data_IF_142477470396
#
_entry.id   IF_142477470396
#
_cell.length_a   1.000
_cell.length_b   1.000
_cell.length_c   1.000
_cell.angle_alpha   90.00
_cell.angle_beta   90.00
_cell.angle_gamma   90.00
#
_symmetry.space_group_name_H-M   'P 1'
#
loop_
_entity.id
_entity.type
_entity.pdbx_description
1 polymer ?
#
# COMPACT_ATOMS: atom_id res chain seq x y z
N UNK A 1 -13.97 0.92 -13.92
CA UNK A 1 -13.14 1.58 -12.86
C UNK A 1 -13.09 0.96 -11.89
N UNK A 2 -11.98 0.07 -11.29
CA UNK A 2 -12.28 -0.78 -9.95
C UNK A 2 -12.98 -0.15 -8.95
N UNK A 3 -13.79 -0.91 -8.05
CA UNK A 3 -14.61 -0.27 -7.07
C UNK A 3 -13.46 0.14 -5.64
N UNK A 4 -14.26 1.21 -5.51
CA UNK A 4 -13.32 1.68 -4.09
C UNK A 4 -12.74 0.77 -3.32
N UNK A 5 -13.54 -0.11 -2.71
CA UNK A 5 -13.21 -1.43 -2.04
C UNK A 5 -12.09 -2.30 -2.24
N UNK A 6 -12.17 -2.14 -3.98
CA UNK A 6 -11.17 -3.35 -4.28
C UNK A 6 -9.96 -2.76 -4.41
N UNK A 7 -10.11 -1.09 -4.50
CA UNK A 7 -8.54 -0.08 -4.34
C UNK A 7 -8.12 -0.10 -3.12
N UNK A 8 -9.15 0.00 -2.02
CA UNK A 8 -8.53 -0.39 -0.52
C UNK A 8 -8.02 -1.82 -0.35
N UNK A 9 -8.80 -2.66 -0.73
CA UNK A 9 -8.21 -3.86 -0.38
C UNK A 9 -6.55 -4.10 -1.05
N UNK A 10 -6.48 -3.71 -2.28
CA UNK A 10 -5.30 -4.06 -2.97
C UNK A 10 -3.89 -2.94 -2.45
N UNK A 11 -4.87 -1.62 -1.97
CA UNK A 11 -3.50 -0.80 -1.42
C UNK A 11 -3.23 -1.77 0.37
N UNK A 12 -4.65 -1.91 0.62
CA UNK A 12 -4.18 -2.58 1.94
C UNK A 12 -2.93 -3.85 2.07
N UNK A 13 -3.19 -4.90 1.18
CA UNK A 13 -2.90 -5.93 0.77
C UNK A 13 -1.11 -5.51 0.45
N UNK A 14 -1.01 -4.84 -0.49
CA UNK A 14 0.81 -4.28 -1.00
C UNK A 14 1.44 -3.58 0.31
N UNK A 15 0.42 -2.68 1.08
CA UNK A 15 1.59 -2.03 1.91
C UNK A 15 1.44 -3.25 3.21
N UNK A 16 0.89 -4.09 3.34
CA UNK A 16 1.06 -5.36 4.64
C UNK A 16 1.81 -5.90 4.11
N UNK A 17 2.08 -6.73 3.14
CA UNK A 17 3.12 -7.45 2.50
C UNK A 17 4.50 -6.51 2.22
N UNK A 18 4.28 -5.90 1.98
CA UNK A 18 5.84 -4.67 2.10
C UNK A 18 6.28 -4.85 3.00
N UNK A 19 4.88 -4.30 4.07
CA UNK A 19 5.72 -4.01 5.56
C UNK A 19 6.10 -5.68 6.16
N UNK A 20 5.25 -6.71 6.13
CA UNK A 20 5.92 -7.61 6.42
C UNK A 20 6.91 -8.57 5.81
N UNK A 21 7.14 -8.16 4.68
CA UNK A 21 8.82 -8.29 3.86
C UNK A 21 10.24 -7.82 4.73
N UNK A 22 9.71 -6.61 5.11
CA UNK A 22 10.94 -5.45 5.62
C UNK A 22 10.69 -5.26 6.94
N UNK A 23 10.90 -6.58 8.42
CA UNK A 23 10.83 -6.41 9.37
C UNK A 23 12.19 -5.11 10.14
N UNK A 24 12.90 -4.98 9.43
CA UNK A 24 13.53 -3.81 9.71
C UNK A 24 13.06 -2.39 9.80
N UNK A 25 12.46 -1.92 9.27
CA UNK A 25 11.19 -1.30 9.02
C UNK A 25 9.53 -1.37 10.36
N UNK A 26 10.07 -2.30 10.77
CA UNK A 26 8.84 -2.37 11.77
C UNK A 26 9.19 -2.06 13.10
N UNK A 27 10.43 -1.92 13.39
CA UNK A 27 11.66 -2.07 14.67
C UNK A 27 11.02 -1.40 15.78
N UNK A 28 9.75 -0.54 15.69
CA UNK A 28 9.08 0.45 16.29
C UNK A 28 7.97 0.77 16.88
N UNK A 29 7.39 -0.13 17.53
CA UNK A 29 6.11 -0.01 18.45
C UNK A 29 6.50 -0.75 19.88
N UNK A 30 7.38 0.17 20.19
CA UNK A 30 7.32 -0.57 22.23
C UNK A 30 6.20 0.34 22.72
N UNK A 31 4.92 -0.02 22.69
CA UNK A 31 3.97 0.36 23.42
C UNK A 31 4.21 -0.98 24.87
N UNK A 32 3.52 -0.62 26.13
CA UNK A 32 3.12 -1.31 26.79
C UNK A 32 1.84 -2.33 26.33
N UNK A 33 2.15 -3.44 26.83
CA UNK A 33 0.96 -4.73 25.48
C UNK A 33 1.04 -4.28 23.35
N UNK A 34 2.15 -4.85 23.68
CA UNK A 34 2.75 -5.16 22.50
C UNK A 34 1.26 -5.53 20.93
N UNK A 35 0.17 -4.77 21.22
CA UNK A 35 -0.55 -5.69 20.24
C UNK A 35 -1.73 -4.44 19.92
N UNK A 36 -0.90 -3.30 18.89
CA UNK A 36 -2.24 -2.50 18.21
C UNK A 36 -3.34 -2.91 17.94
N UNK A 37 -4.30 -2.74 18.58
CA UNK A 37 -5.95 -2.78 17.73
C UNK A 37 -6.02 -2.10 16.13
N UNK A 38 -5.15 -1.58 15.95
CA UNK A 38 -5.01 -0.74 14.89
C UNK A 38 -3.26 -0.60 14.51
N UNK A 39 -3.19 -1.13 13.12
CA UNK A 39 -2.06 -1.17 12.01
C UNK A 39 -1.13 -0.31 11.48
N UNK A 40 0.01 -0.39 11.71
CA UNK A 40 0.33 0.65 10.74
C UNK A 40 -0.08 0.16 8.95
N UNK A 41 -0.67 -0.75 8.74
CA UNK A 41 -0.78 -1.13 7.62
C UNK A 41 -2.07 -0.33 7.03
N UNK A 42 -3.05 -0.60 8.27
CA UNK A 42 -4.57 0.38 7.78
C UNK A 42 -3.87 1.79 8.19
N UNK A 43 -3.16 2.51 9.22
CA UNK A 43 -2.63 4.00 8.80
C UNK A 43 -2.13 4.34 7.79
N UNK A 44 -1.26 3.90 7.30
CA UNK A 44 -0.71 4.09 5.90
C UNK A 44 -1.84 4.05 4.53
N UNK A 45 -2.83 2.68 4.43
CA UNK A 45 -3.93 2.53 3.60
C UNK A 45 -4.79 3.78 3.73
N UNK A 46 -5.46 4.24 4.65
CA UNK A 46 -6.01 5.45 4.60
C UNK A 46 -5.77 6.84 4.10
N UNK A 47 -4.09 6.60 4.74
CA UNK A 47 -3.25 7.90 3.88
C UNK A 47 -3.41 7.71 2.15
N UNK A 48 -3.02 6.67 1.98
CA UNK A 48 -3.07 5.93 0.29
C UNK A 48 -4.42 6.37 -0.53
N UNK A 49 -5.44 5.72 0.31
CA UNK A 49 -6.65 6.10 -0.07
C UNK A 49 -7.15 7.70 -0.69
N UNK A 50 -6.52 8.55 -0.37
CA UNK A 50 -6.86 10.59 -0.60
C UNK A 50 -6.65 10.07 -2.38
N UNK A 51 -6.12 9.31 -2.97
CA UNK A 51 -6.02 9.81 -4.20
C UNK A 51 -7.01 8.66 -4.70
N UNK A 52 -7.56 7.78 -5.03
CA UNK A 52 -8.55 7.40 -5.30
C UNK A 52 -9.91 7.58 -5.37
N UNK A 53 -9.87 8.23 -3.79
CA UNK A 53 -10.91 9.04 -3.43
C UNK A 53 -11.04 10.37 -4.03
N UNK A 54 -10.06 11.25 -4.56
CA UNK A 54 -10.06 12.43 -5.10
C UNK A 54 -10.26 13.58 -4.36
N UNK A 55 -9.39 13.28 -2.70
CA UNK A 55 -9.94 14.28 -1.94
C UNK A 55 -8.86 14.93 -1.07
N UNK A 56 -8.96 16.71 -1.34
CA UNK A 56 -7.60 17.65 -0.90
C UNK A 56 -7.00 17.22 -0.06
N UNK A 57 -7.35 16.77 0.94
CA UNK A 57 -6.72 16.58 2.47
C UNK A 57 -6.74 15.10 3.36
N UNK A 58 -5.47 14.45 3.92
CA UNK A 58 -5.74 12.96 4.36
C UNK A 58 -6.96 13.50 5.75
N UNK A 59 -7.40 14.40 5.95
CA UNK A 59 -8.51 14.93 6.89
C UNK A 59 -9.75 14.88 6.61
N UNK A 60 -10.06 14.53 4.80
CA UNK A 60 -11.39 14.47 4.45
C UNK A 60 -11.36 13.15 3.87
N UNK A 61 -10.03 12.17 3.56
CA UNK A 61 -10.09 10.64 3.52
C UNK A 61 -10.19 10.33 4.55
N UNK A 62 -9.51 10.42 5.64
CA UNK A 62 -9.95 9.88 6.94
C UNK A 62 -11.94 9.96 7.60
N UNK A 63 -12.24 11.24 7.07
CA UNK A 63 -13.38 11.22 7.39
C UNK A 63 -14.49 10.42 6.85
N UNK A 64 -14.29 10.30 5.01
CA UNK A 64 -14.60 9.55 4.36
C UNK A 64 -14.70 7.89 4.55
N UNK A 65 -13.62 7.72 5.11
CA UNK A 65 -12.81 5.94 5.49
C UNK A 65 -13.86 5.73 6.96
N UNK A 66 -13.94 6.93 7.82
CA UNK A 66 -14.62 6.78 9.25
C UNK A 66 -15.53 6.73 8.54
N UNK A 67 -16.60 7.14 7.59
CA UNK A 67 -18.36 7.50 7.75
C UNK A 67 -18.58 6.04 6.71
N UNK A 68 -18.31 5.62 5.64
CA UNK A 68 -18.62 4.84 4.24
C UNK A 68 -17.99 3.45 4.53
N UNK A 69 -16.72 3.46 5.04
CA UNK A 69 -15.97 1.91 5.19
C UNK A 69 -15.17 2.05 6.31
N UNK A 70 -16.08 1.93 7.90
CA UNK A 70 -16.08 1.70 8.71
C UNK A 70 -15.91 0.44 9.45
N UNK A 71 -16.74 -0.95 8.63
CA UNK A 71 -16.43 -2.23 8.60
C UNK A 71 -15.35 -2.81 8.79
N UNK A 72 -14.52 -2.02 7.39
CA UNK A 72 -13.31 -2.21 6.89
C UNK A 72 -12.08 -2.19 7.77
N UNK A 73 -12.27 -1.02 8.59
CA UNK A 73 -11.51 -0.57 9.59
C UNK A 73 -12.23 -0.40 11.52
N UNK A 74 -12.54 -1.84 11.62
CA UNK A 74 -13.42 -2.05 12.77
C UNK A 74 -12.57 -0.93 14.00
N UNK A 75 -11.20 -1.42 13.98
CA UNK A 75 -10.79 -0.89 15.25
C UNK A 75 -9.99 0.80 15.35
N UNK A 76 -10.54 1.53 14.22
CA UNK A 76 -10.20 2.73 13.71
C UNK A 76 -10.28 3.96 14.83
N UNK A 77 -8.58 4.51 15.62
CA UNK A 77 -8.98 5.27 16.77
C UNK A 77 -9.10 6.58 16.11
N UNK A 78 -9.34 7.69 17.23
CA UNK A 78 -9.61 9.11 16.90
C UNK A 78 -8.68 9.70 15.42
N UNK A 79 -9.10 10.57 14.78
CA UNK A 79 -8.31 11.10 13.41
C UNK A 79 -6.48 12.14 14.23
N UNK A 80 -6.89 12.63 15.25
CA UNK A 80 -5.50 12.85 16.36
C UNK A 80 -4.86 11.69 16.39
N UNK A 81 -5.44 10.31 17.13
CA UNK A 81 -4.16 9.48 17.06
C UNK A 81 -3.38 9.00 15.53
N UNK A 82 -4.82 8.95 15.03
CA UNK A 82 -4.41 8.17 13.76
C UNK A 82 -3.19 8.93 12.58
N UNK A 83 -3.28 10.72 12.89
CA UNK A 83 -2.40 11.84 12.08
C UNK A 83 -1.14 11.99 13.26
N UNK A 84 -1.39 11.40 14.50
CA UNK A 84 0.25 11.00 14.76
C UNK A 84 1.05 9.89 14.72
N UNK A 85 0.31 9.03 14.72
CA UNK A 85 0.48 7.49 13.91
C UNK A 85 1.70 8.08 12.64
N UNK A 86 0.60 7.97 11.95
CA UNK A 86 0.89 8.80 10.53
C UNK A 86 2.51 9.76 10.27
N UNK A 87 2.66 10.72 10.99
CA UNK A 87 3.17 11.40 10.98
C UNK A 87 5.37 10.26 11.61
N UNK A 88 4.41 9.30 12.40
CA UNK A 88 5.63 8.57 13.02
C UNK A 88 6.02 7.30 12.26
N UNK A 89 5.09 7.14 11.20
CA UNK A 89 5.40 6.35 9.87
C UNK A 89 6.44 7.18 8.89
N UNK A 90 6.43 8.17 8.68
CA UNK A 90 7.19 8.81 7.88
C UNK A 90 8.62 7.88 7.05
N UNK A 91 9.38 7.03 8.08
CA UNK A 91 10.60 6.09 7.44
C UNK A 91 9.50 5.10 6.36
N UNK A 92 8.63 4.72 6.78
CA UNK A 92 8.17 3.43 6.36
C UNK A 92 7.28 4.15 4.89
N UNK A 93 6.65 4.90 5.13
CA UNK A 93 6.04 5.49 3.78
C UNK A 93 7.56 5.71 2.91
N UNK A 94 8.28 6.79 3.22
CA UNK A 94 9.21 6.85 2.18
C UNK A 94 10.03 5.29 1.76
N UNK A 95 10.13 4.58 2.53
CA UNK A 95 10.47 3.53 1.70
C UNK A 95 9.86 2.63 1.19
N UNK A 96 8.83 2.36 1.29
CA UNK A 96 7.38 2.32 0.31
C UNK A 96 7.85 3.07 -1.22
N UNK A 97 7.71 4.40 -1.18
CA UNK A 97 7.63 5.16 -2.09
C UNK A 97 8.99 4.29 -2.65
N UNK A 98 10.15 4.71 -2.22
CA UNK A 98 11.48 4.25 -3.09
C UNK A 98 11.32 2.79 -3.37
N UNK A 99 10.10 1.97 -2.78
CA UNK A 99 10.31 0.52 -3.32
C UNK A 99 9.62 0.53 -4.91
N UNK A 100 8.67 1.58 -4.60
CA UNK A 100 7.61 1.90 -6.00
C UNK A 100 8.03 2.54 -6.86
N UNK A 101 9.04 3.91 -6.88
CA UNK A 101 9.79 4.89 -7.47
C UNK A 101 10.89 3.79 -8.23
N UNK A 102 11.76 3.42 -7.02
CA UNK A 102 12.59 3.25 -7.74
C UNK A 102 12.68 2.07 -8.44
N UNK A 103 11.96 1.33 -9.23
CA UNK A 103 11.99 0.48 -10.80
C UNK A 103 12.46 1.47 -12.06
N UNK A 104 13.45 1.25 -12.14
CA UNK A 104 14.71 1.68 -13.06
C UNK A 104 13.62 1.11 -14.22
N UNK A 105 13.39 2.45 -15.40
CA UNK A 105 12.80 2.21 -16.49
C UNK A 105 13.63 1.09 -17.36
N UNK A 106 14.87 1.34 -16.60
CA UNK A 106 15.84 0.70 -17.78
C UNK A 106 15.55 -1.62 -17.15
N UNK A 107 14.86 -1.57 -15.54
CA UNK A 107 14.90 -2.74 -15.48
C UNK A 107 13.63 -3.77 -16.12
N UNK A 108 12.66 -2.49 -16.37
CA UNK A 108 11.39 -3.03 -16.96
C UNK A 108 12.01 -3.71 -18.08
N UNK A 109 12.20 -4.79 -17.89
CA UNK A 109 12.31 -6.29 -19.47
C UNK A 109 11.45 -6.26 -20.10
N UNK A 110 11.79 -5.82 -21.38
CA UNK A 110 10.83 -5.27 -22.78
C UNK A 110 11.52 -6.85 -23.17
N UNK A 111 10.20 -7.38 -23.16
CA UNK A 111 10.53 -8.55 -23.83
C UNK A 111 9.77 -7.85 -25.65
N UNK A 112 10.72 -8.89 -26.12
CA UNK A 112 10.58 -8.34 -27.66
C UNK A 112 10.39 -9.95 -28.19
N UNK A 113 8.77 -10.10 -28.89
CA UNK A 113 8.35 -11.07 -29.09
C UNK A 113 8.38 -11.29 -30.77
N UNK A 114 9.44 -12.22 -30.86
CA UNK A 114 9.34 -12.11 -32.69
C UNK A 114 9.07 -13.01 -32.78
N UNK A 115 7.59 -12.85 -34.26
CA UNK A 115 6.77 -13.77 -34.68
C UNK A 115 7.24 -14.83 -35.84
N UNK A 116 8.47 -14.30 -36.20
CA UNK A 116 9.12 -15.01 -37.36
C UNK A 116 8.62 -16.62 -37.11
N UNK A 117 8.33 -17.59 -37.87
CA UNK A 117 8.31 -18.66 -37.85
C UNK A 117 9.63 -19.52 -38.11
N UNK A 118 9.76 -20.32 -37.08
CA UNK A 118 11.31 -20.73 -37.08
C UNK A 118 10.97 -21.95 -38.08
N UNK A 119 11.59 -22.61 -39.68
CA UNK A 119 11.66 -23.72 -39.94
C UNK A 119 12.06 -25.35 -39.57
N UNK A 120 10.79 -25.77 -39.28
CA UNK A 120 11.03 -27.53 -38.82
C UNK A 120 11.50 -28.14 -39.45
N UNK A 121 13.11 -28.33 -39.93
CA UNK A 121 13.67 -29.95 -40.42
C UNK A 121 12.67 -30.79 -39.94
N UNK A 122 11.71 -31.44 -40.98
CA UNK A 122 11.24 -33.18 -40.95
C UNK A 122 12.33 -33.74 -41.38
N UNK A 123 12.43 -34.46 -40.30
CA UNK A 123 13.73 -36.25 -41.01
C UNK A 123 12.89 -36.92 -41.84
N UNK A 124 13.37 -36.72 -43.01
CA UNK A 124 13.19 -38.21 -43.96
C UNK A 124 14.30 -39.15 -43.56
#
# INVERSE_FOLDING_TARGET
MSSIEHQMTEIYCFVDDYLRAHPALLKWRRSPHCAPRFTDSEVITIALLQGPLGVASLKQSYRLVARNWRSAFPCLPTYTQWINRLHQLTRQVGALLEATCGHDSLAARLYLMDSKPIPLCHQL
#
